data_IF_680959390373
#
_entry.id   IF_680959390373
#
_cell.length_a   1.000
_cell.length_b   1.000
_cell.length_c   1.000
_cell.angle_alpha   90.00
_cell.angle_beta   90.00
_cell.angle_gamma   90.00
#
_symmetry.space_group_name_H-M   'P 1'
#
loop_
_entity.id
_entity.type
_entity.pdbx_description
1 polymer ?
#
# COMPACT_ATOMS: atom_id res chain seq x y z
N UNK A 1 11.19 14.70 26.29
CA UNK A 1 9.89 13.64 25.78
C UNK A 1 10.32 13.17 24.22
N UNK A 2 11.28 11.85 23.81
CA UNK A 2 11.44 11.78 22.50
C UNK A 2 10.15 12.55 21.63
N UNK A 3 10.90 12.67 20.63
CA UNK A 3 9.91 12.86 19.41
C UNK A 3 9.17 12.32 18.94
N UNK A 4 7.33 12.71 18.68
CA UNK A 4 6.82 11.48 18.15
C UNK A 4 7.13 10.91 17.28
N UNK A 5 7.49 9.95 16.55
CA UNK A 5 7.81 9.46 15.41
C UNK A 5 6.89 9.67 14.27
N UNK A 6 7.58 9.76 13.31
CA UNK A 6 6.30 9.96 11.82
C UNK A 6 6.34 9.06 11.39
N UNK A 7 5.01 8.79 11.06
CA UNK A 7 4.45 7.60 10.25
C UNK A 7 5.83 6.39 9.43
N UNK A 8 6.67 6.96 8.88
CA UNK A 8 7.38 6.43 7.52
C UNK A 8 8.51 6.09 8.21
N UNK A 9 9.45 7.43 9.63
CA UNK A 9 10.32 6.94 9.56
C UNK A 9 10.67 5.70 10.72
N UNK A 10 10.05 4.67 11.44
CA UNK A 10 10.21 3.39 11.65
C UNK A 10 10.88 2.69 10.66
N UNK A 11 10.03 2.74 9.20
CA UNK A 11 10.09 1.75 8.17
C UNK A 11 11.39 2.33 7.50
N UNK A 12 11.57 3.71 7.41
CA UNK A 12 12.27 4.14 6.84
C UNK A 12 14.03 3.89 7.45
N UNK A 13 13.72 3.28 9.08
CA UNK A 13 15.06 2.90 9.78
C UNK A 13 15.57 1.45 9.19
N UNK A 14 14.53 0.92 8.89
CA UNK A 14 15.34 -0.58 8.64
C UNK A 14 16.35 -0.40 7.31
N UNK A 15 17.31 -1.31 7.47
CA UNK A 15 18.11 -1.03 6.61
C UNK A 15 17.67 -1.71 5.38
N UNK A 16 18.06 -1.37 4.05
CA UNK A 16 16.89 -1.50 2.90
C UNK A 16 17.23 -2.96 2.21
N UNK A 17 18.72 -3.51 2.85
CA UNK A 17 19.06 -4.89 2.58
C UNK A 17 17.66 -6.13 2.95
N UNK A 18 17.30 -5.42 4.21
CA UNK A 18 16.44 -5.88 5.49
C UNK A 18 15.08 -5.89 4.99
N UNK A 19 15.05 -4.70 4.46
CA UNK A 19 12.92 -4.23 4.81
C UNK A 19 12.33 -4.80 3.46
N UNK A 20 11.25 -5.31 3.91
CA UNK A 20 10.41 -6.08 2.60
C UNK A 20 10.03 -4.93 1.72
N UNK A 21 9.96 -5.39 0.65
CA UNK A 21 9.31 -4.72 -0.50
C UNK A 21 8.08 -4.88 -1.36
N UNK A 22 8.16 -6.55 -1.19
CA UNK A 22 7.38 -7.24 -2.04
C UNK A 22 6.48 -8.05 -0.85
N UNK A 23 5.06 -7.29 -0.80
CA UNK A 23 3.89 -7.88 -0.04
C UNK A 23 2.73 -8.65 -0.96
N UNK A 24 2.12 -9.74 -0.08
CA UNK A 24 1.20 -10.34 -0.54
C UNK A 24 -0.36 -9.90 0.54
N UNK A 25 -1.19 -9.37 -0.23
CA UNK A 25 -2.34 -8.71 0.31
C UNK A 25 -3.18 -10.01 1.48
N UNK A 26 -3.63 -9.44 2.15
CA UNK A 26 -4.60 -10.15 3.01
C UNK A 26 -5.35 -9.64 3.90
N UNK A 27 -6.54 -10.25 3.58
CA UNK A 27 -8.14 -10.02 4.32
C UNK A 27 -8.41 -10.81 5.47
N UNK A 28 -8.14 -11.56 5.74
CA UNK A 28 -8.09 -12.83 6.65
C UNK A 28 -8.06 -12.06 8.04
N UNK A 29 -9.61 -11.91 8.52
CA UNK A 29 -9.71 -11.08 9.95
C UNK A 29 -8.81 -12.30 11.02
N UNK A 30 -8.75 -13.41 11.08
CA UNK A 30 -8.17 -13.65 12.35
C UNK A 30 -6.63 -13.67 12.22
N UNK A 31 -6.23 -13.48 11.09
CA UNK A 31 -4.94 -13.89 10.71
C UNK A 31 -4.35 -12.23 11.15
N UNK A 32 -4.94 -11.39 10.29
CA UNK A 32 -4.76 -10.00 10.74
C UNK A 32 -4.71 -10.15 11.97
N UNK A 33 -5.54 -10.16 13.07
CA UNK A 33 -5.61 -9.63 13.69
C UNK A 33 -4.71 -10.29 14.98
N UNK A 34 -4.03 -11.72 14.88
CA UNK A 34 -2.79 -12.34 15.18
C UNK A 34 -1.46 -11.75 14.61
N UNK A 35 -1.55 -11.10 13.63
CA UNK A 35 -0.30 -10.55 12.98
C UNK A 35 0.03 -8.98 13.96
N UNK A 36 -1.02 -8.28 14.09
CA UNK A 36 -1.06 -7.11 14.97
C UNK A 36 -1.13 -7.09 16.32
N UNK A 37 -1.38 -8.02 17.20
CA UNK A 37 -1.23 -8.35 18.46
C UNK A 37 0.24 -8.69 18.31
N UNK A 38 0.79 -9.52 17.47
CA UNK A 38 2.37 -10.24 17.86
C UNK A 38 3.12 -8.68 17.79
N UNK A 39 2.90 -7.74 17.27
CA UNK A 39 3.82 -6.17 16.89
C UNK A 39 3.38 -5.16 17.65
N UNK A 40 2.20 -4.87 17.85
CA UNK A 40 1.44 -4.02 18.19
C UNK A 40 -0.20 -4.47 19.26
N UNK A 41 0.31 -5.48 20.65
CA UNK A 41 -0.28 -6.03 21.89
C UNK A 41 -0.83 -4.55 22.47
N UNK A 42 -2.29 -5.39 22.96
CA UNK A 42 -3.35 -4.46 23.39
C UNK A 42 -2.59 -3.26 24.54
N UNK A 43 -2.31 -2.19 24.91
CA UNK A 43 -2.15 -0.86 25.23
C UNK A 43 -0.68 -0.71 24.86
N UNK A 44 0.19 -0.97 24.04
CA UNK A 44 1.18 -0.66 23.41
C UNK A 44 1.59 1.26 23.21
N UNK A 45 0.58 1.88 22.96
CA UNK A 45 0.60 3.32 23.16
C UNK A 45 -0.25 4.14 23.82
N UNK A 46 -0.54 3.11 25.31
CA UNK A 46 -1.45 3.86 26.50
C UNK A 46 -0.60 4.97 27.10
N UNK A 47 0.57 4.55 27.71
CA UNK A 47 1.27 5.07 28.43
C UNK A 47 2.07 6.16 27.76
N UNK A 48 2.48 6.51 26.89
CA UNK A 48 3.46 7.37 25.62
C UNK A 48 2.20 8.31 25.39
N UNK A 49 1.11 7.94 24.87
CA UNK A 49 -0.37 8.70 25.10
C UNK A 49 -0.97 10.07 25.86
N UNK A 50 -0.73 9.27 27.14
CA UNK A 50 -0.77 9.71 28.81
C UNK A 50 0.18 11.05 28.92
N UNK A 51 1.52 10.73 28.53
CA UNK A 51 2.28 11.33 28.56
C UNK A 51 2.49 12.05 27.77
N UNK A 52 1.81 11.99 26.62
CA UNK A 52 1.76 13.23 25.67
C UNK A 52 0.98 14.20 25.59
N UNK A 53 -0.17 13.63 26.06
CA UNK A 53 -1.69 14.73 26.54
C UNK A 53 -0.88 15.33 27.76
N UNK A 54 -0.43 15.17 28.68
CA UNK A 54 0.16 16.08 29.78
C UNK A 54 0.63 17.03 29.35
N UNK A 55 1.87 16.46 28.87
CA UNK A 55 3.17 17.37 28.31
C UNK A 55 2.34 18.62 27.30
N UNK A 56 1.46 18.39 25.76
CA UNK A 56 1.09 19.14 25.73
C UNK A 56 -0.49 19.91 26.28
N UNK A 57 -0.83 19.71 27.12
CA UNK A 57 -1.62 20.16 28.09
C UNK A 57 -2.93 20.23 26.89
N UNK A 58 -3.21 18.69 26.46
CA UNK A 58 -4.27 18.79 25.34
C UNK A 58 -4.69 17.75 25.21
N UNK A 59 -6.26 17.04 25.84
CA UNK A 59 -6.62 16.02 26.07
C UNK A 59 -7.00 14.94 24.87
N UNK A 60 -7.05 15.76 23.58
CA UNK A 60 -7.56 15.34 22.30
C UNK A 60 -6.64 14.79 21.65
N UNK A 61 -5.04 14.84 22.16
CA UNK A 61 -4.11 13.87 21.18
C UNK A 61 -4.32 12.24 21.43
N UNK A 62 -4.24 11.52 20.65
CA UNK A 62 -4.26 10.33 20.37
C UNK A 62 -3.07 9.59 19.57
N UNK A 63 -2.15 8.22 20.49
CA UNK A 63 -1.55 8.06 19.74
C UNK A 63 -1.65 5.96 19.31
N UNK A 64 -1.44 5.77 18.45
CA UNK A 64 -1.82 4.81 17.65
C UNK A 64 -0.48 3.86 17.23
N UNK A 65 -0.59 2.27 17.89
CA UNK A 65 0.65 1.54 17.36
C UNK A 65 0.57 1.18 15.80
N UNK A 66 1.51 1.49 15.01
CA UNK A 66 2.14 1.24 13.68
C UNK A 66 2.81 0.20 13.66
N UNK A 67 2.15 -1.01 12.73
CA UNK A 67 3.06 -2.05 12.40
C UNK A 67 3.61 -1.95 10.90
N UNK A 68 4.49 -2.99 10.82
CA UNK A 68 5.44 -3.25 9.50
C UNK A 68 6.04 -4.23 9.82
N UNK A 69 6.16 -5.33 8.87
CA UNK A 69 5.71 -5.26 7.80
C UNK A 69 3.81 -5.16 8.35
N UNK A 70 2.92 -4.40 7.35
CA UNK A 70 1.48 -4.39 7.94
C UNK A 70 0.76 -5.94 7.63
N UNK A 71 -0.14 -5.75 9.17
CA UNK A 71 -0.97 -6.56 9.66
C UNK A 71 -2.05 -7.05 7.92
N UNK A 72 -2.44 -6.51 7.16
CA UNK A 72 -2.97 -6.48 6.33
C UNK A 72 -2.10 -7.38 5.06
N UNK A 73 -0.87 -8.02 5.45
CA UNK A 73 -0.17 -8.27 4.66
C UNK A 73 0.60 -9.79 5.09
N UNK A 74 0.67 -10.84 4.58
CA UNK A 74 1.00 -12.22 5.08
C UNK A 74 2.54 -12.16 5.86
N UNK A 75 2.98 -11.35 5.36
CA UNK A 75 4.59 -10.93 5.99
C UNK A 75 4.60 -9.93 7.02
N UNK A 76 3.25 -9.93 7.60
CA UNK A 76 3.05 -9.36 8.82
C UNK A 76 3.46 -10.28 10.17
N UNK A 77 3.33 -9.09 10.98
CA UNK A 77 3.14 -10.27 12.59
C UNK A 77 5.08 -10.51 12.48
N UNK A 78 4.94 -11.65 12.93
CA UNK A 78 6.60 -12.10 13.45
C UNK A 78 7.10 -12.99 12.75
N UNK A 79 6.68 -13.31 11.12
CA UNK A 79 7.21 -14.00 9.83
C UNK A 79 8.58 -13.76 9.80
N UNK A 80 9.17 -11.74 9.42
CA UNK A 80 9.91 -11.53 9.88
C UNK A 80 10.72 -11.07 10.79
N UNK A 81 12.33 -11.43 10.81
CA UNK A 81 13.20 -11.21 12.23
C UNK A 81 12.74 -9.63 12.25
N UNK A 82 13.26 -9.29 14.15
CA UNK A 82 12.99 -8.69 14.79
C UNK A 82 13.45 -7.26 14.17
N UNK A 83 14.79 -7.46 13.90
CA UNK A 83 15.25 -6.22 13.23
C UNK A 83 14.67 -5.49 11.07
N UNK A 84 14.11 -6.06 11.04
CA UNK A 84 13.20 -5.95 10.02
C UNK A 84 11.57 -6.08 9.85
N UNK A 85 11.05 -5.85 11.08
CA UNK A 85 10.08 -5.10 12.01
C UNK A 85 9.86 -4.18 12.81
N UNK A 86 8.75 -3.39 12.70
CA UNK A 86 8.40 -1.90 13.72
C UNK A 86 7.38 -2.51 14.68
N UNK A 87 7.17 -1.86 15.68
CA UNK A 87 5.83 -1.12 16.12
C UNK A 87 6.34 -0.68 16.78
N UNK A 88 5.38 0.49 16.38
CA UNK A 88 5.58 1.79 17.53
C UNK A 88 4.74 2.91 17.16
N UNK A 89 4.32 3.92 18.19
CA UNK A 89 3.36 4.88 18.23
C UNK A 89 3.76 5.98 17.62
N UNK A 90 2.45 6.41 16.94
CA UNK A 90 2.01 7.17 15.96
C UNK A 90 1.21 7.80 16.27
N UNK A 91 1.24 8.78 15.45
CA UNK A 91 0.07 10.09 15.50
C UNK A 91 -1.41 9.64 15.21
N UNK A 92 -2.51 9.40 15.60
CA UNK A 92 -3.60 8.28 15.34
C UNK A 92 -4.59 8.48 14.05
N UNK A 93 -4.20 9.91 13.50
CA UNK A 93 -4.52 10.84 12.41
C UNK A 93 -3.73 10.23 10.92
N UNK A 94 -2.30 10.33 11.23
CA UNK A 94 -1.39 9.65 10.28
C UNK A 94 -1.33 8.40 9.96
N UNK A 95 -1.56 7.18 11.54
CA UNK A 95 -2.17 5.87 11.15
C UNK A 95 -2.93 5.35 10.22
N UNK A 96 -4.33 5.99 10.53
CA UNK A 96 -5.80 5.84 9.68
C UNK A 96 -5.22 6.27 8.18
N UNK A 97 -4.88 7.58 8.45
CA UNK A 97 -4.55 7.70 6.74
C UNK A 97 -3.81 6.53 5.73
N UNK A 98 -2.87 6.32 6.49
CA UNK A 98 -2.12 4.93 6.30
C UNK A 98 -2.67 3.79 5.74
N UNK A 99 -3.41 3.57 6.61
CA UNK A 99 -4.95 2.08 6.56
C UNK A 99 -5.61 2.24 5.75
N UNK A 100 -6.01 3.93 5.08
CA UNK A 100 -7.04 4.07 4.01
C UNK A 100 -5.70 3.45 2.55
N UNK A 101 -4.31 4.26 3.19
CA UNK A 101 -3.93 3.57 1.54
C UNK A 101 -3.17 2.28 1.23
N UNK A 102 -3.32 0.88 2.54
CA UNK A 102 -3.37 -0.26 2.45
C UNK A 102 -5.17 -0.79 2.14
N UNK A 103 -5.67 0.02 2.93
CA UNK A 103 -7.28 -0.54 2.43
C UNK A 103 -6.92 -0.67 0.41
N UNK A 104 -6.88 0.67 0.11
CA UNK A 104 -7.01 0.75 -1.47
C UNK A 104 -5.78 -0.40 -2.29
N UNK A 105 -5.24 -0.70 -1.75
CA UNK A 105 -4.47 -2.10 -2.44
C UNK A 105 -5.83 -3.20 -2.39
N UNK A 106 -6.42 -3.16 -1.61
CA UNK A 106 -7.73 -4.77 -1.09
C UNK A 106 -8.59 -4.02 -2.68
N UNK A 107 -8.59 -3.53 -2.95
CA UNK A 107 -9.89 -2.65 -4.34
C UNK A 107 -9.12 -2.91 -4.70
N UNK A 108 -7.98 -3.63 -5.44
CA UNK A 108 -7.70 -4.32 -6.91
C UNK A 108 -8.16 -5.70 -7.41
N UNK A 109 -8.26 -6.06 -8.60
CA UNK A 109 -8.57 -7.17 -8.93
C UNK A 109 -7.52 -7.64 -9.85
N UNK A 110 -7.58 -8.92 -9.96
CA UNK A 110 -6.85 -9.67 -10.49
C UNK A 110 -7.27 -10.53 -11.78
N UNK A 111 -6.71 -10.38 -12.93
CA UNK A 111 -7.38 -11.68 -14.28
C UNK A 111 -7.63 -12.95 -13.99
N UNK A 112 -8.21 -13.34 -13.50
CA UNK A 112 -7.95 -14.84 -13.21
C UNK A 112 -7.16 -15.73 -14.10
N UNK A 113 -7.81 -15.37 -15.50
CA UNK A 113 -7.72 -16.12 -16.25
C UNK A 113 -6.13 -15.95 -17.09
N UNK A 114 -5.80 -15.14 -16.73
CA UNK A 114 -4.60 -13.84 -17.19
C UNK A 114 -3.19 -14.16 -16.11
N UNK A 115 -3.46 -14.53 -15.09
CA UNK A 115 -2.47 -15.06 -14.13
C UNK A 115 -1.91 -16.73 -14.63
N UNK A 116 -2.41 -17.06 -15.36
CA UNK A 116 -1.83 -18.59 -15.85
C UNK A 116 -0.97 -18.11 -16.81
N UNK A 117 -0.27 -19.32 -16.82
CA UNK A 117 1.01 -19.35 -18.16
C UNK A 117 0.71 -18.74 -19.66
N UNK A 118 0.91 -17.80 -20.09
CA UNK A 118 0.33 -18.00 -21.67
C UNK A 118 0.65 -18.70 -22.54
N UNK A 119 -0.33 -19.26 -23.08
CA UNK A 119 -0.10 -20.81 -23.76
C UNK A 119 0.16 -20.13 -25.39
N UNK A 120 1.10 -21.23 -25.57
CA UNK A 120 1.75 -20.56 -26.96
C UNK A 120 1.20 -20.20 -28.48
N UNK A 121 -0.50 -20.41 -28.45
CA UNK A 121 -0.80 -20.10 -29.73
C UNK A 121 -1.41 -18.62 -29.25
N UNK A 122 -1.09 -18.21 -28.63
CA UNK A 122 -1.37 -16.53 -28.12
C UNK A 122 -2.37 -16.76 -26.54
N UNK A 123 -3.20 -15.87 -26.08
CA UNK A 123 -4.32 -15.50 -24.93
C UNK A 123 -5.49 -14.98 -25.44
N UNK A 124 -6.55 -15.77 -25.89
CA UNK A 124 -7.73 -15.93 -26.26
C UNK A 124 -8.95 -15.42 -25.36
N UNK A 125 -8.20 -16.46 -23.76
CA UNK A 125 -8.64 -16.38 -22.48
C UNK A 125 -9.94 -15.02 -22.21
N UNK A 126 -10.40 -15.36 -21.91
CA UNK A 126 -11.79 -14.38 -21.09
C UNK A 126 -11.12 -13.63 -20.12
N UNK A 127 -11.66 -12.45 -19.86
CA UNK A 127 -11.49 -11.74 -18.48
C UNK A 127 -12.59 -12.70 -17.42
N UNK A 128 -11.62 -12.98 -16.26
CA UNK A 128 -12.19 -13.41 -15.03
C UNK A 128 -11.76 -12.70 -13.50
N UNK A 129 -12.06 -10.94 -13.86
CA UNK A 129 -11.64 -10.34 -12.53
C UNK A 129 -12.11 -10.80 -11.50
N UNK A 130 -11.21 -10.74 -10.72
CA UNK A 130 -11.26 -11.20 -8.95
C UNK A 130 -10.73 -10.59 -8.08
N UNK A 131 -11.63 -9.71 -7.07
CA UNK A 131 -11.01 -8.41 -6.61
C UNK A 131 -10.23 -9.30 -5.33
N UNK A 132 -9.25 -8.54 -4.80
CA UNK A 132 -8.42 -8.81 -3.86
C UNK A 132 -9.20 -8.94 -2.60
N UNK A 133 -10.44 -8.22 -2.50
CA UNK A 133 -11.00 -8.51 -0.81
C UNK A 133 -11.81 -9.92 -0.97
N UNK A 134 -11.93 -10.70 -1.88
CA UNK A 134 -12.60 -11.98 -2.02
C UNK A 134 -12.22 -12.90 -0.89
N UNK A 135 -12.84 -13.32 0.01
CA UNK A 135 -11.91 -14.36 1.19
C UNK A 135 -11.72 -15.58 0.54
N UNK A 136 -11.85 -15.88 -0.48
CA UNK A 136 -11.49 -17.19 -1.23
C UNK A 136 -9.88 -17.22 -1.87
N UNK A 137 -9.53 -17.80 -0.18
CA UNK A 137 -8.11 -18.26 -0.70
C UNK A 137 -7.92 -19.48 -1.74
N UNK A 138 -7.45 -19.68 -2.78
CA UNK A 138 -7.62 -20.98 -3.99
C UNK A 138 -6.69 -22.11 -3.10
N UNK A 139 -7.42 -23.01 -3.23
CA UNK A 139 -6.92 -24.42 -2.81
C UNK A 139 -6.21 -25.21 -3.59
N UNK A 140 -5.78 -26.24 -3.40
CA UNK A 140 -4.96 -26.56 -4.70
C UNK A 140 -6.17 -27.34 -5.49
N UNK A 141 -6.56 -27.56 -6.69
CA UNK A 141 -7.16 -28.04 -7.89
C UNK A 141 -8.73 -27.21 -7.43
N UNK A 142 -8.44 -25.92 -6.98
CA UNK A 142 -9.87 -25.26 -7.13
C UNK A 142 -9.47 -24.45 -8.12
N UNK A 143 -10.53 -24.36 -9.42
CA UNK A 143 -11.18 -23.59 -10.07
C UNK A 143 -11.19 -21.75 -9.62
N UNK A 144 -10.66 -20.55 -10.22
CA UNK A 144 -11.15 -19.58 -9.93
C UNK A 144 -12.42 -19.24 -9.39
N UNK A 145 -13.14 -17.86 -9.72
CA UNK A 145 -14.20 -17.82 -9.75
C UNK A 145 -15.40 -18.51 -10.27
N UNK A 146 -16.65 -18.56 -10.04
CA UNK A 146 -17.77 -19.43 -10.71
C UNK A 146 -17.50 -19.48 -12.13
N UNK A 147 -17.98 -20.30 -12.48
CA UNK A 147 -17.44 -20.49 -14.38
C UNK A 147 -16.08 -20.23 -15.23
N UNK A 148 -15.48 -20.08 -14.12
CA UNK A 148 -13.63 -20.23 -14.63
C UNK A 148 -13.23 -21.89 -14.72
N UNK A 149 -12.77 -21.75 -15.82
CA UNK A 149 -11.98 -23.29 -16.02
C UNK A 149 -10.66 -23.06 -15.55
N UNK A 150 -10.09 -22.24 -15.33
CA UNK A 150 -8.64 -21.91 -14.98
C UNK A 150 -8.81 -21.98 -13.33
N UNK A 151 -8.03 -22.89 -13.11
CA UNK A 151 -6.79 -22.92 -11.91
C UNK A 151 -5.62 -21.81 -11.43
N UNK A 152 -5.33 -21.94 -10.64
CA UNK A 152 -4.75 -20.93 -10.06
C UNK A 152 -3.41 -21.65 -10.28
N UNK A 153 -2.18 -20.89 -10.98
CA UNK A 153 -1.05 -20.99 -10.35
C UNK A 153 -0.19 -20.75 -9.60
N UNK A 154 1.03 -22.07 -9.13
CA UNK A 154 2.03 -21.90 -8.49
C UNK A 154 3.13 -21.45 -8.99
N UNK A 155 3.79 -20.43 -8.16
CA UNK A 155 4.96 -19.66 -8.68
C UNK A 155 6.15 -20.04 -8.07
N UNK A 156 7.48 -20.27 -8.10
CA UNK A 156 8.79 -20.48 -7.68
C UNK A 156 8.99 -19.30 -7.59
N UNK A 157 9.26 -18.39 -5.97
CA UNK A 157 9.95 -16.90 -5.59
C UNK A 157 10.99 -17.65 -5.43
N UNK A 158 11.74 -16.38 -5.57
CA UNK A 158 13.39 -16.54 -4.68
C UNK A 158 13.92 -16.76 -3.53
N UNK A 159 12.72 -15.76 -2.47
CA UNK A 159 13.04 -15.97 -1.26
C UNK A 159 11.42 -16.67 -0.95
N UNK A 160 11.97 -16.70 0.36
CA UNK A 160 10.68 -17.55 1.09
C UNK A 160 9.66 -17.25 1.32
N UNK A 161 8.39 -17.42 0.93
CA UNK A 161 7.34 -16.59 0.75
C UNK A 161 6.61 -17.15 2.40
N UNK A 162 5.59 -16.07 3.01
CA UNK A 162 4.84 -16.77 4.02
C UNK A 162 3.80 -17.53 3.77
N UNK A 163 3.33 -18.60 4.43
CA UNK A 163 2.23 -19.48 4.49
C UNK A 163 1.09 -18.82 4.15
N UNK A 164 0.38 -19.18 3.11
CA UNK A 164 -0.78 -18.72 2.11
C UNK A 164 -1.55 -18.65 3.51
N UNK A 165 -2.26 -17.50 3.32
CA UNK A 165 -3.66 -17.49 4.71
C UNK A 165 -4.90 -18.86 4.15
N UNK A 166 -5.59 -19.39 5.22
CA UNK A 166 -6.36 -20.54 4.52
C UNK A 166 -5.54 -22.12 4.12
N UNK A 167 -4.32 -21.72 3.70
CA UNK A 167 -3.60 -23.04 3.70
C UNK A 167 -2.65 -23.39 4.78
N UNK A 168 -3.17 -24.86 5.28
CA UNK A 168 -2.88 -25.28 6.65
C UNK A 168 -1.91 -26.29 6.66
N UNK A 169 -1.44 -26.91 5.28
CA UNK A 169 0.12 -27.31 5.10
C UNK A 169 1.02 -26.79 3.79
N UNK A 170 2.28 -26.85 3.56
CA UNK A 170 2.96 -26.91 2.52
C UNK A 170 4.12 -27.66 2.25
N UNK A 171 4.62 -27.80 1.18
CA UNK A 171 5.74 -29.10 0.71
C UNK A 171 7.53 -28.15 0.83
N UNK A 172 7.08 -27.14 -0.07
CA UNK A 172 8.27 -25.97 0.05
C UNK A 172 7.40 -24.69 0.47
N UNK A 173 8.48 -23.54 0.95
CA UNK A 173 8.29 -22.79 1.21
C UNK A 173 8.62 -21.41 0.53
N UNK A 174 9.05 -22.13 -0.41
CA UNK A 174 9.39 -20.58 -2.03
C UNK A 174 8.49 -21.13 -2.94
N UNK A 175 7.58 -22.08 -3.16
CA UNK A 175 6.61 -22.17 -3.88
C UNK A 175 5.36 -21.54 -3.27
N UNK A 176 4.38 -21.00 -4.06
CA UNK A 176 3.27 -20.16 -3.91
C UNK A 176 2.42 -19.72 -4.71
N UNK A 177 0.96 -19.04 -4.49
CA UNK A 177 0.16 -19.18 -5.23
C UNK A 177 -0.04 -17.73 -5.75
N UNK A 178 -0.27 -17.24 -7.03
CA UNK A 178 -0.09 -15.74 -6.99
C UNK A 178 -0.66 -14.46 -7.34
N UNK A 179 -1.92 -15.56 -6.76
CA UNK A 179 -3.34 -13.79 -6.37
C UNK A 179 -2.73 -13.13 -5.69
N UNK A 180 -3.03 -12.06 -5.53
CA UNK A 180 -2.67 -10.86 -4.43
C UNK A 180 -1.13 -10.54 -4.27
N UNK A 181 -0.64 -11.40 -4.71
CA UNK A 181 1.15 -11.18 -4.58
C UNK A 181 1.70 -9.97 -5.67
N UNK A 182 2.87 -10.11 -5.33
CA UNK A 182 3.79 -9.26 -5.87
C UNK A 182 3.37 -8.06 -6.21
N UNK A 183 2.68 -7.47 -5.38
CA UNK A 183 2.69 -5.75 -5.10
C UNK A 183 3.89 -5.46 -4.10
N UNK A 184 5.11 -4.54 -5.13
CA UNK A 184 5.72 -3.52 -4.78
C UNK A 184 5.38 -2.43 -3.88
N UNK A 185 6.11 -2.51 -2.74
CA UNK A 185 6.10 -1.22 -2.15
C UNK A 185 7.02 -0.07 -2.40
N UNK A 186 7.16 1.06 -2.73
CA UNK A 186 8.22 2.11 -2.62
C UNK A 186 8.73 2.73 -1.55
N UNK A 187 9.02 3.34 -0.88
CA UNK A 187 9.38 3.95 0.04
C UNK A 187 10.06 5.25 -0.31
N UNK A 188 9.54 6.50 -0.54
CA UNK A 188 10.24 7.73 -0.82
C UNK A 188 11.28 8.35 0.35
N UNK A 189 12.34 7.79 0.29
CA UNK A 189 13.43 8.56 1.70
C UNK A 189 14.36 9.55 0.85
N UNK A 190 13.79 10.99 1.02
CA UNK A 190 14.65 12.24 0.49
C UNK A 190 14.28 12.70 2.08
N UNK A 191 15.74 12.84 2.49
CA UNK A 191 15.68 13.32 3.62
C UNK A 191 14.78 15.37 3.28
N UNK A 192 13.68 15.62 4.72
CA UNK A 192 12.60 16.71 3.95
C UNK A 192 13.65 18.18 3.66
N UNK A 193 14.85 18.30 4.74
CA UNK A 193 15.51 19.46 4.18
C UNK A 193 16.59 19.43 3.67
N UNK A 194 16.68 18.63 2.22
CA UNK A 194 17.54 18.29 0.98
C UNK A 194 16.50 18.35 -0.12
N UNK A 195 15.13 18.29 0.02
CA UNK A 195 14.19 18.11 -0.65
C UNK A 195 14.46 19.50 -1.31
N UNK A 196 14.90 19.69 -2.26
CA UNK A 196 14.52 21.40 -3.50
C UNK A 196 13.95 20.99 -4.62
N UNK A 197 13.46 21.62 -5.02
CA UNK A 197 12.75 21.20 -7.17
C UNK A 197 13.64 20.62 -7.64
N UNK A 198 15.01 20.10 -7.67
CA UNK A 198 15.94 19.37 -8.30
C UNK A 198 16.39 18.04 -7.30
N UNK A 199 16.31 18.28 -6.27
CA UNK A 199 16.45 16.97 -5.33
C UNK A 199 15.02 15.80 -5.52
N UNK A 200 13.87 16.41 -5.85
CA UNK A 200 12.85 15.52 -6.23
C UNK A 200 12.95 16.11 -7.63
N UNK A 201 12.90 15.25 -9.02
CA UNK A 201 12.63 14.94 -10.29
C UNK A 201 12.02 16.00 -11.00
N UNK A 202 13.07 17.49 -10.96
CA UNK A 202 12.65 18.57 -11.65
C UNK A 202 11.49 19.04 -11.81
N UNK A 203 10.77 18.84 -10.60
CA UNK A 203 9.32 18.81 -10.54
C UNK A 203 8.93 20.44 -10.18
N UNK A 204 9.60 21.64 -10.92
CA UNK A 204 9.32 22.89 -11.28
C UNK A 204 8.66 23.54 -12.92
N UNK A 205 8.93 22.42 -13.91
CA UNK A 205 8.25 23.23 -14.91
C UNK A 205 6.89 22.36 -15.39
N UNK A 206 6.35 21.98 -14.64
CA UNK A 206 4.90 21.74 -15.35
C UNK A 206 4.02 22.77 -14.49
N UNK A 207 3.87 23.32 -15.23
CA UNK A 207 2.33 24.18 -14.76
C UNK A 207 1.23 23.20 -14.91
N UNK A 208 0.07 22.26 -13.95
CA UNK A 208 -0.45 21.73 -13.72
C UNK A 208 -1.78 22.63 -13.84
N UNK A 209 -2.50 22.06 -14.84
CA UNK A 209 -3.54 22.65 -15.79
C UNK A 209 -4.72 23.24 -14.01
N UNK A 210 -5.12 23.98 -14.12
CA UNK A 210 -5.95 24.35 -13.71
C UNK A 210 -7.73 24.97 -14.38
N UNK A 211 -8.47 23.82 -14.05
CA UNK A 211 -9.74 24.74 -13.80
C UNK A 211 -10.53 23.77 -12.56
N UNK A 212 -10.47 24.52 -11.32
CA UNK A 212 -10.85 24.32 -10.21
C UNK A 212 -10.58 23.45 -9.10
N UNK A 213 -9.18 23.91 -8.59
CA UNK A 213 -9.48 23.27 -7.04
C UNK A 213 -8.34 24.05 -6.04
N UNK A 214 -8.50 23.46 -4.87
CA UNK A 214 -8.41 24.22 -3.79
C UNK A 214 -6.89 22.88 -2.63
N UNK A 215 -5.99 22.67 -3.87
CA UNK A 215 -5.00 22.20 -2.80
C UNK A 215 -3.60 22.29 -3.54
N UNK A 216 -2.51 21.49 -3.17
CA UNK A 216 -1.12 21.50 -3.84
C UNK A 216 -1.01 21.06 -4.96
N UNK A 217 -1.03 20.86 -6.12
CA UNK A 217 -1.12 20.68 -7.55
C UNK A 217 0.54 19.70 -7.73
N UNK A 218 0.77 19.25 -7.08
CA UNK A 218 2.29 18.50 -7.33
C UNK A 218 2.43 17.29 -6.53
N UNK A 219 3.75 16.33 -6.55
CA UNK A 219 3.91 15.33 -5.62
C UNK A 219 3.75 15.46 -4.38
N UNK A 220 3.68 16.91 -3.57
CA UNK A 220 3.69 17.13 -2.19
C UNK A 220 2.34 16.89 -1.59
N UNK A 221 1.15 17.00 -2.61
CA UNK A 221 -0.06 16.54 -1.98
C UNK A 221 -0.08 14.95 -2.25
N UNK A 222 0.77 13.98 -2.88
CA UNK A 222 0.15 13.13 -2.58
C UNK A 222 0.42 11.82 -1.54
N UNK A 223 -0.17 11.21 -0.87
CA UNK A 223 -0.12 10.73 0.67
C UNK A 223 0.32 9.21 0.02
N UNK A 224 0.00 8.32 -1.08
CA UNK A 224 -0.15 7.33 -1.82
C UNK A 224 -0.50 7.10 -3.04
N UNK A 225 -0.19 6.33 -4.02
CA UNK A 225 -0.64 6.16 -4.85
C UNK A 225 -0.34 4.50 -5.32
N UNK A 226 -1.15 4.26 -6.44
CA UNK A 226 -0.94 3.04 -7.32
C UNK A 226 -1.14 2.99 -8.43
N UNK A 227 -0.47 2.06 -8.98
CA UNK A 227 -0.08 1.77 -10.53
C UNK A 227 0.55 0.29 -10.85
N UNK A 228 -0.10 -0.20 -11.71
CA UNK A 228 0.20 -1.62 -12.33
C UNK A 228 1.42 -1.53 -13.70
N UNK A 229 1.41 -0.37 -14.49
CA UNK A 229 2.08 -0.64 -15.84
C UNK A 229 2.17 -1.51 -17.19
N UNK A 230 1.48 -1.36 -17.32
CA UNK A 230 1.19 -1.88 -18.88
C UNK A 230 0.92 -3.23 -18.34
N UNK A 231 0.28 -3.71 -17.04
CA UNK A 231 -0.06 -5.26 -16.67
C UNK A 231 -1.90 -5.12 -16.86
N UNK A 232 -2.41 -4.07 -17.82
CA UNK A 232 -4.28 -3.69 -17.64
C UNK A 232 -4.83 -4.77 -18.02
N UNK A 233 -4.22 -5.85 -18.36
CA UNK A 233 -5.01 -7.26 -19.26
C UNK A 233 -5.06 -8.21 -17.71
N UNK A 234 -3.72 -7.70 -16.40
CA UNK A 234 -3.86 -8.57 -15.34
C UNK A 234 -4.34 -8.15 -14.29
N UNK A 235 -4.21 -6.73 -14.09
CA UNK A 235 -4.68 -5.99 -12.79
C UNK A 235 -5.06 -4.56 -13.01
N UNK A 236 -6.26 -4.73 -12.27
CA UNK A 236 -7.67 -3.32 -12.56
C UNK A 236 -7.36 -2.79 -11.56
N UNK A 237 -7.17 -1.19 -11.10
CA UNK A 237 -7.25 -0.58 -10.50
C UNK A 237 -8.45 -0.46 -10.03
N UNK A 238 -8.61 0.30 -8.62
CA UNK A 238 -10.10 1.02 -8.30
C UNK A 238 -10.41 1.74 -8.64
N UNK A 239 -11.67 1.75 -9.19
CA UNK A 239 -12.48 2.16 -10.11
C UNK A 239 -12.89 3.92 -9.49
N UNK A 240 -12.31 5.00 -10.17
CA UNK A 240 -12.38 6.42 -9.75
C UNK A 240 -11.39 7.17 -9.58
N UNK A 241 -10.63 6.12 -8.65
CA UNK A 241 -9.67 6.66 -7.98
C UNK A 241 -8.42 5.53 -7.92
N UNK A 242 -6.89 6.33 -7.93
CA UNK A 242 -5.64 5.31 -7.97
C UNK A 242 -4.82 5.80 -6.67
N UNK A 243 -5.26 6.96 -5.88
CA UNK A 243 -4.16 7.65 -4.68
C UNK A 243 -5.04 8.47 -3.88
N UNK A 244 -4.64 8.83 -2.18
CA UNK A 244 -4.97 9.75 -1.57
C UNK A 244 -3.77 10.26 -1.55
N UNK A 245 -4.63 11.51 -1.83
CA UNK A 245 -4.17 13.32 -1.87
C UNK A 245 -4.08 13.85 -0.45
N UNK A 246 -3.38 15.00 -0.20
CA UNK A 246 -3.50 16.04 1.19
C UNK A 246 -4.49 17.45 0.15
N UNK A 247 -5.48 17.46 1.11
CA UNK A 247 -6.45 18.64 0.42
C UNK A 247 -6.09 19.29 1.62
N UNK A 248 -6.42 20.80 0.92
CA UNK A 248 -6.31 22.28 1.92
C UNK A 248 -7.41 23.15 2.15
N UNK A 249 -8.62 22.04 1.97
CA UNK A 249 -9.94 22.21 2.63
C UNK A 249 -10.69 21.00 3.53
N UNK A 250 -11.31 21.80 4.33
CA UNK A 250 -11.85 20.52 4.91
C UNK A 250 -11.40 21.09 7.15
N UNK A 251 -12.44 20.76 7.76
CA UNK A 251 -11.91 20.89 9.44
C UNK A 251 -10.65 20.40 9.94
N UNK A 252 -10.18 20.85 10.66
CA UNK A 252 -8.85 20.60 11.43
C UNK A 252 -8.82 19.10 12.05
N UNK A 253 -7.89 18.32 11.76
CA UNK A 253 -7.89 16.95 12.71
C UNK A 253 -7.56 16.98 14.40
N UNK A 254 -8.88 16.85 14.55
CA UNK A 254 -8.84 17.16 16.18
C UNK A 254 -7.77 16.68 16.72
N UNK A 255 -7.41 17.38 18.19
CA UNK A 255 -6.23 17.58 19.51
C UNK A 255 -5.14 17.92 18.12
N UNK A 256 -4.94 17.39 16.84
CA UNK A 256 -3.68 18.09 16.12
C UNK A 256 -2.89 19.01 15.76
N UNK A 257 -4.11 20.08 15.39
CA UNK A 257 -4.33 21.09 14.68
C UNK A 257 -3.66 21.35 13.31
N UNK A 258 -3.43 20.07 12.57
CA UNK A 258 -3.32 19.84 11.05
C UNK A 258 -4.38 20.81 10.36
N UNK A 259 -4.11 21.48 9.90
CA UNK A 259 -4.70 22.75 8.60
C UNK A 259 -4.87 21.80 7.18
N UNK A 260 -5.12 20.14 6.86
CA UNK A 260 -4.96 19.72 6.12
C UNK A 260 -5.65 18.45 6.32
N UNK A 261 -6.52 17.91 5.01
CA UNK A 261 -7.08 16.80 5.48
C UNK A 261 -6.23 15.37 4.41
N UNK A 262 -7.23 14.40 4.50
CA UNK A 262 -7.01 13.38 3.37
C UNK A 262 -8.28 13.22 2.24
N UNK A 263 -8.09 13.54 1.02
CA UNK A 263 -9.02 12.80 0.08
C UNK A 263 -8.37 11.88 -1.01
N UNK A 264 -9.57 11.23 -2.10
CA UNK A 264 -9.30 10.66 -3.02
C UNK A 264 -8.84 11.78 -4.15
N UNK A 265 -7.68 11.07 -5.36
CA UNK A 265 -7.43 11.55 -6.20
C UNK A 265 -7.18 10.98 -7.66
N UNK A 266 -7.00 10.95 -8.41
CA UNK A 266 -6.08 10.51 -9.78
C UNK A 266 -4.96 10.92 -9.81
N UNK A 267 -3.75 10.11 -9.64
CA UNK A 267 -2.36 10.42 -10.07
C UNK A 267 -2.10 9.80 -11.43
N UNK A 268 -1.83 10.41 -12.32
CA UNK A 268 -1.41 10.30 -13.94
C UNK A 268 0.25 10.02 -13.47
N UNK A 269 1.03 8.85 -13.96
CA UNK A 269 2.02 8.25 -13.54
C UNK A 269 2.79 8.40 -15.20
N UNK A 270 4.53 9.81 -15.54
CA UNK A 270 4.75 9.73 -16.76
C UNK A 270 5.11 8.05 -17.04
N UNK A 271 5.05 8.80 -18.59
CA UNK A 271 5.83 7.89 -19.61
C UNK A 271 4.86 6.18 -19.53
N UNK A 272 3.57 6.31 -19.43
CA UNK A 272 2.70 4.68 -19.71
C UNK A 272 2.82 3.91 -20.00
N UNK A 273 3.68 4.34 -21.51
CA UNK A 273 3.83 3.39 -22.69
C UNK A 273 4.91 2.56 -22.59
N UNK A 274 5.65 2.66 -21.51
CA UNK A 274 6.99 1.88 -21.44
C UNK A 274 6.69 0.39 -21.31
N UNK A 275 6.62 0.27 -22.56
CA UNK A 275 6.32 -1.61 -22.47
C UNK A 275 7.21 -2.43 -22.00
N UNK A 276 8.19 -2.65 -21.80
CA UNK A 276 9.23 -2.67 -20.90
C UNK A 276 9.14 -2.91 -19.32
N UNK A 277 8.15 -4.35 -19.25
CA UNK A 277 8.23 -5.11 -17.66
C UNK A 277 9.62 -4.77 -16.89
N UNK A 278 9.67 -4.20 -16.56
CA UNK A 278 10.93 -3.88 -15.86
C UNK A 278 11.21 -4.49 -14.85
N UNK A 279 12.75 -4.15 -14.68
CA UNK A 279 13.54 -5.68 -13.58
C UNK A 279 13.12 -5.48 -12.53
N UNK A 280 13.05 -6.29 -11.24
CA UNK A 280 12.97 -6.19 -9.83
C UNK A 280 14.39 -5.61 -9.57
N UNK A 281 14.64 -4.65 -8.70
CA UNK A 281 15.58 -3.88 -8.22
C UNK A 281 16.13 -2.76 -8.37
N UNK A 282 16.17 -2.24 -9.40
CA UNK A 282 16.31 -0.93 -10.56
C UNK A 282 15.97 -0.02 -9.93
N UNK A 283 14.96 0.09 -9.03
CA UNK A 283 13.74 1.13 -9.19
C UNK A 283 14.15 2.05 -7.82
N UNK A 284 14.25 3.72 -9.09
CA UNK A 284 14.37 4.37 -8.90
C UNK A 284 13.42 5.76 -8.84
N UNK A 285 12.19 5.65 -8.11
CA UNK A 285 10.58 6.54 -7.72
C UNK A 285 9.60 6.76 -9.33
N UNK A 286 8.97 6.46 -9.14
CA UNK A 286 8.09 7.00 -10.68
C UNK A 286 8.12 8.42 -10.68
N UNK A 287 7.68 8.86 -12.25
CA UNK A 287 8.03 10.43 -12.40
C UNK A 287 5.88 10.37 -12.50
N UNK A 288 5.54 11.25 -11.59
CA UNK A 288 4.35 11.86 -11.80
C UNK A 288 3.98 12.98 -12.88
N UNK A 289 2.64 12.98 -13.94
CA UNK A 289 2.75 13.86 -14.82
C UNK A 289 1.61 14.74 -14.48
N UNK A 290 0.66 14.38 -13.96
CA UNK A 290 -0.31 14.56 -12.99
C UNK A 290 -1.11 14.32 -11.53
N UNK A 291 -1.73 14.84 -11.17
CA UNK A 291 -2.54 14.88 -9.92
C UNK A 291 -4.05 15.69 -10.12
N UNK A 292 -5.22 15.06 -10.10
CA UNK A 292 -6.27 15.31 -10.03
C UNK A 292 -7.04 14.86 -8.76
N UNK A 293 -7.14 16.22 -8.39
CA UNK A 293 -8.18 15.89 -6.80
C UNK A 293 -9.67 15.88 -7.54
N UNK A 294 -10.01 14.78 -6.83
CA UNK A 294 -11.56 14.04 -7.17
C UNK A 294 -12.16 15.04 -5.86
N UNK A 295 -13.46 15.54 -6.50
CA UNK A 295 -14.69 16.39 -5.43
C UNK A 295 -15.19 15.39 -5.24
N UNK A 296 -16.38 15.07 -3.95
CA UNK A 296 -17.41 14.67 -3.57
C UNK A 296 -18.74 14.47 -4.26
N UNK A 297 -18.69 15.44 -5.79
CA UNK A 297 -19.60 15.49 -6.57
C UNK A 297 -19.48 14.82 -7.78
N UNK A 298 -18.09 14.14 -8.06
CA UNK A 298 -17.41 13.66 -9.18
C UNK A 298 -18.31 12.51 -9.76
N UNK A 299 -19.36 12.02 -8.67
CA UNK A 299 -19.72 10.55 -8.77
C UNK A 299 -21.08 10.47 -8.55
N UNK A 300 -21.74 11.29 -9.43
CA UNK A 300 -23.37 10.99 -10.38
C UNK A 300 -23.55 10.28 -11.26
#
# INVERSE_FOLDING_TARGET
MDAITGLCTPVLNIPDNKRQKLFTFSNDEARKDARYNAQCPAGTCKQVTTDLKTHQANKNLELQCDEFPWKSSEQGGDYLASDARTGTCVASYQNNWHGQCLRMIGDMESNWAKLEPERKDGDDRGDYWLSWRSGVWTKPGQHGPQGSQYEQRLKEYPEKQPMPDGVPTRNNDKISWVFKRDYEVSFIRQDPSTIDGSTWWGATSHKFKTKTNSGPSGMDAILCAINHFGQDSVYKLPVGYNGYCRRNNGSPIKGWSAGFNMGKCEVKFANPNSSNKRSIGTFAGWEVESVRMLDEDDYE
#
